data_IF_874302046631
#
_entry.id   IF_874302046631
#
_cell.length_a   1.000
_cell.length_b   1.000
_cell.length_c   1.000
_cell.angle_alpha   90.00
_cell.angle_beta   90.00
_cell.angle_gamma   90.00
#
_symmetry.space_group_name_H-M   'P 1'
#
loop_
_entity.id
_entity.type
_entity.pdbx_description
1 polymer ?
#
# COMPACT_ATOMS: atom_id res chain seq x y z
N UNK A 1 -6.89 -7.48 7.69
CA UNK A 1 -5.84 -5.94 7.71
C UNK A 1 -4.90 -6.71 8.74
N UNK A 2 -3.67 -6.76 8.30
CA UNK A 2 -3.00 -7.48 9.52
C UNK A 2 -2.25 -6.27 10.51
N UNK A 3 -2.58 -5.14 9.86
CA UNK A 3 -1.79 -4.30 11.10
C UNK A 3 -3.04 -3.49 12.13
N UNK A 4 -2.24 -3.18 13.40
CA UNK A 4 -3.03 -2.02 14.15
C UNK A 4 -3.26 -0.61 13.91
N UNK A 5 -4.81 -0.25 14.03
CA UNK A 5 -4.36 1.50 14.01
C UNK A 5 -3.88 2.02 14.76
N UNK A 6 -3.08 3.23 14.11
CA UNK A 6 -2.31 4.06 14.76
C UNK A 6 -2.54 5.15 14.40
N UNK A 7 -2.15 6.33 14.85
CA UNK A 7 -2.04 7.68 14.74
C UNK A 7 -1.42 7.99 13.43
N UNK A 8 -0.72 7.35 12.71
CA UNK A 8 -0.30 7.37 11.30
C UNK A 8 -0.41 5.74 10.44
N UNK A 9 -1.35 5.55 10.62
CA UNK A 9 -1.66 4.46 10.16
C UNK A 9 -3.18 4.03 10.37
N UNK A 10 -4.00 4.22 9.22
CA UNK A 10 -5.44 4.44 9.01
C UNK A 10 -5.94 2.36 8.23
N UNK A 11 -6.63 1.95 9.31
CA UNK A 11 -7.35 0.51 9.06
C UNK A 11 -8.30 0.41 8.71
N UNK A 12 -9.31 -0.31 7.99
CA UNK A 12 -10.47 -0.20 7.55
C UNK A 12 -11.30 -0.32 8.81
N UNK A 13 -12.56 -0.26 8.71
CA UNK A 13 -13.48 -0.67 9.76
C UNK A 13 -13.85 -1.59 9.66
N UNK A 14 -13.87 -2.55 10.69
CA UNK A 14 -14.37 -3.71 11.06
C UNK A 14 -16.06 -4.46 11.05
N UNK A 15 -16.75 -5.20 10.56
CA UNK A 15 -18.02 -5.23 10.59
C UNK A 15 -18.74 -3.98 10.19
N UNK A 16 -18.39 -3.14 9.02
CA UNK A 16 -19.03 -1.77 8.96
C UNK A 16 -20.36 -2.28 8.08
N UNK A 17 -21.62 -1.82 8.55
CA UNK A 17 -22.91 -2.03 7.80
C UNK A 17 -22.58 -1.28 6.52
N UNK A 18 -23.81 -2.23 5.59
CA UNK A 18 -24.01 -1.42 3.84
C UNK A 18 -24.88 0.05 4.04
N UNK A 19 -24.00 0.53 3.38
CA UNK A 19 -24.89 2.20 3.54
C UNK A 19 -24.26 2.83 4.36
N UNK A 20 -23.00 2.19 5.59
CA UNK A 20 -22.81 3.07 6.99
C UNK A 20 -21.74 4.36 5.98
N UNK A 21 -21.39 5.23 7.00
CA UNK A 21 -20.13 6.29 6.80
C UNK A 21 -19.02 5.50 6.39
N UNK A 22 -18.92 4.66 7.90
CA UNK A 22 -17.99 3.39 7.44
C UNK A 22 -17.59 2.92 6.49
N UNK A 23 -18.90 2.25 5.66
CA UNK A 23 -18.45 1.06 4.80
C UNK A 23 -18.07 2.15 3.63
N UNK A 24 -19.03 3.39 3.48
CA UNK A 24 -18.17 4.48 2.34
C UNK A 24 -16.80 4.96 2.48
N UNK A 25 -16.24 4.71 3.98
CA UNK A 25 -15.03 5.36 4.02
C UNK A 25 -13.82 4.00 3.83
N UNK A 26 -14.47 2.89 4.00
CA UNK A 26 -14.06 1.33 3.27
C UNK A 26 -13.28 1.74 2.12
N UNK A 27 -14.82 1.58 1.14
CA UNK A 27 -14.64 1.61 -0.35
C UNK A 27 -13.41 2.54 -0.72
N UNK A 28 -13.55 3.98 -0.33
CA UNK A 28 -12.36 4.87 -0.34
C UNK A 28 -11.33 4.39 -0.08
N UNK A 29 -10.82 4.41 0.81
CA UNK A 29 -10.11 3.48 1.62
C UNK A 29 -9.04 2.12 0.46
N UNK A 30 -9.80 1.16 0.47
CA UNK A 30 -9.72 0.51 -0.68
C UNK A 30 -9.53 0.91 -2.02
N UNK A 31 -10.36 1.85 -2.29
CA UNK A 31 -9.62 2.76 -3.76
C UNK A 31 -8.07 3.48 -4.12
N UNK A 32 -7.99 3.45 -2.66
CA UNK A 32 -6.66 4.09 -2.71
C UNK A 32 -5.48 3.27 -2.39
N UNK A 33 -5.93 2.19 -1.60
CA UNK A 33 -4.73 1.10 -1.68
C UNK A 33 -4.47 -0.16 -3.13
N UNK A 34 -5.60 0.74 -3.70
CA UNK A 34 -5.48 -0.24 -5.19
C UNK A 34 -4.58 0.42 -6.28
N UNK A 35 -4.72 1.60 -5.97
CA UNK A 35 -3.71 2.76 -6.75
C UNK A 35 -2.71 2.25 -6.32
N UNK A 36 -2.46 2.39 -4.93
CA UNK A 36 -0.79 2.28 -4.46
C UNK A 36 0.03 0.84 -4.95
N UNK A 37 -0.85 -0.13 -4.58
CA UNK A 37 -0.99 -1.60 -4.73
C UNK A 37 0.07 -1.67 -6.56
N UNK A 38 -1.21 -1.24 -7.80
CA UNK A 38 -0.83 -1.26 -8.98
C UNK A 38 0.35 -0.57 -9.29
N UNK A 39 0.51 0.76 -8.56
CA UNK A 39 1.57 1.09 -8.95
C UNK A 39 2.78 0.86 -8.28
N UNK A 40 3.17 -0.22 -7.48
CA UNK A 40 3.93 -0.88 -6.95
C UNK A 40 4.29 -2.02 -8.08
N UNK A 41 3.25 -3.09 -8.40
CA UNK A 41 3.50 -3.75 -9.34
C UNK A 41 3.83 -3.20 -10.24
N UNK A 42 3.69 -1.87 -10.80
CA UNK A 42 4.70 -1.66 -12.53
C UNK A 42 5.70 -1.25 -12.21
N UNK A 43 6.63 -1.11 -10.89
CA UNK A 43 7.40 -0.06 -10.27
C UNK A 43 8.61 -1.62 -10.34
N UNK A 44 7.86 -2.44 -9.83
CA UNK A 44 8.66 -3.75 -9.71
C UNK A 44 9.00 -4.87 -10.62
N UNK A 45 7.90 -4.25 -12.29
CA UNK A 45 7.74 -4.66 -13.49
C UNK A 45 9.17 -4.16 -14.01
N UNK A 46 9.20 -3.29 -13.94
CA UNK A 46 10.23 -1.96 -14.74
C UNK A 46 11.37 -2.57 -14.13
N UNK A 47 11.45 -2.35 -12.71
CA UNK A 47 12.81 -2.18 -12.05
C UNK A 47 12.70 -3.40 -11.36
N UNK A 48 13.86 -4.31 -12.06
CA UNK A 48 13.87 -5.97 -11.30
C UNK A 48 14.56 -5.41 -10.04
N UNK A 49 15.28 -4.74 -9.72
CA UNK A 49 15.90 -4.54 -8.15
C UNK A 49 14.92 -3.96 -7.08
N UNK A 50 13.78 -4.09 -7.34
CA UNK A 50 12.73 -3.74 -6.08
C UNK A 50 11.90 -5.16 -6.02
N UNK A 51 12.46 -6.15 -7.00
CA UNK A 51 11.29 -7.59 -7.00
C UNK A 51 11.99 -8.07 -5.55
N UNK A 52 10.90 -8.50 -4.65
CA UNK A 52 11.23 -9.82 -3.47
C UNK A 52 12.29 -10.67 -3.60
N UNK A 53 11.94 -11.25 -4.48
CA UNK A 53 13.67 -12.33 -4.69
C UNK A 53 14.96 -11.95 -4.74
N UNK A 54 15.03 -10.48 -5.43
CA UNK A 54 16.19 -9.52 -4.93
C UNK A 54 16.53 -8.67 -3.56
N UNK A 55 15.23 -8.67 -2.62
CA UNK A 55 15.12 -7.82 -1.50
C UNK A 55 16.26 -7.02 -1.53
N UNK A 56 15.87 -6.04 -1.27
CA UNK A 56 16.65 -4.36 -0.76
C UNK A 56 17.89 -4.71 0.51
N UNK A 57 18.51 -5.50 0.51
CA UNK A 57 19.37 -5.39 1.94
C UNK A 57 20.46 -4.39 2.12
N UNK A 58 19.82 -3.30 1.74
CA UNK A 58 20.32 -1.81 2.19
C UNK A 58 19.62 -1.80 3.58
N UNK A 59 19.85 -0.48 4.31
CA UNK A 59 19.60 0.37 5.11
C UNK A 59 18.06 1.09 4.62
N UNK A 60 17.19 0.93 5.66
CA UNK A 60 15.66 1.72 5.11
C UNK A 60 15.94 3.12 4.18
N UNK A 61 16.92 3.91 5.09
CA UNK A 61 17.44 4.96 4.15
C UNK A 61 17.74 5.14 2.63
N UNK A 62 18.70 3.89 2.78
CA UNK A 62 19.37 3.75 1.32
C UNK A 62 18.30 2.74 0.40
N UNK A 63 17.24 2.46 0.69
CA UNK A 63 16.24 1.67 0.03
C UNK A 63 15.18 2.94 -0.55
N UNK A 64 15.09 3.78 0.63
CA UNK A 64 13.89 4.68 0.20
C UNK A 64 14.78 5.76 -0.96
N UNK A 65 16.10 5.96 -1.37
CA UNK A 65 16.94 6.63 -1.92
C UNK A 65 16.55 6.13 -3.07
N UNK A 66 16.53 4.18 -3.04
CA UNK A 66 16.62 3.47 -4.70
C UNK A 66 15.00 3.94 -5.36
N UNK A 67 14.49 3.49 -4.14
CA UNK A 67 12.58 3.73 -4.47
C UNK A 67 12.36 4.90 -5.10
N UNK A 68 12.74 6.33 -4.52
CA UNK A 68 12.47 7.23 -5.18
C UNK A 68 12.97 7.76 -6.21
N UNK A 69 14.79 7.07 -6.83
CA UNK A 69 15.18 7.01 -8.24
C UNK A 69 14.62 6.21 -8.92
N UNK A 70 13.80 5.16 -8.78
CA UNK A 70 13.05 4.14 -9.64
C UNK A 70 11.71 5.04 -10.05
N UNK A 71 11.20 5.79 -9.07
CA UNK A 71 10.37 6.55 -9.30
C UNK A 71 10.31 7.71 -10.64
N UNK A 72 11.75 8.42 -10.12
CA UNK A 72 12.22 9.74 -10.81
C UNK A 72 12.07 9.18 -12.64
N UNK A 73 12.57 7.99 -12.17
CA UNK A 73 12.82 7.29 -13.69
C UNK A 73 11.59 6.34 -14.15
N UNK A 74 10.51 6.13 -13.46
CA UNK A 74 9.43 6.21 -14.10
C UNK A 74 8.79 6.74 -14.74
N UNK A 75 9.33 8.25 -13.87
CA UNK A 75 8.40 9.76 -14.27
C UNK A 75 8.52 9.83 -15.80
N UNK A 76 10.03 9.34 -16.16
CA UNK A 76 10.41 9.81 -17.49
C UNK A 76 10.75 8.75 -18.78
N UNK A 77 9.83 7.55 -18.25
CA UNK A 77 9.94 6.53 -18.71
C UNK A 77 8.01 7.18 -19.94
N UNK A 78 7.38 7.53 -18.86
CA UNK A 78 5.88 7.54 -18.96
C UNK A 78 6.22 9.28 -20.20
N UNK A 79 7.06 9.81 -19.82
CA UNK A 79 7.01 11.19 -20.68
C UNK A 79 7.66 10.75 -22.21
N UNK A 80 8.44 10.13 -22.23
CA UNK A 80 9.12 9.74 -23.29
C UNK A 80 8.38 7.99 -24.15
N UNK A 81 7.24 8.25 -23.52
CA UNK A 81 6.54 6.96 -23.81
C UNK A 81 7.46 5.31 -24.19
N UNK A 82 8.39 5.18 -23.19
CA UNK A 82 9.51 3.99 -23.21
C UNK A 82 8.66 2.82 -22.72
N UNK A 83 7.81 1.84 -23.55
CA UNK A 83 7.30 0.42 -23.35
C UNK A 83 7.79 0.18 -22.37
N UNK A 84 6.80 -0.86 -21.67
CA UNK A 84 7.47 -1.66 -20.65
C UNK A 84 7.47 -3.23 -21.08
N UNK A 85 8.97 -3.78 -21.43
CA UNK A 85 8.97 -5.25 -22.12
C UNK A 85 7.74 -6.12 -21.50
N UNK A 86 7.17 -6.38 -21.95
CA UNK A 86 6.04 -7.70 -21.71
C UNK A 86 6.30 -9.03 -21.27
N UNK A 87 7.83 -8.89 -20.36
CA UNK A 87 8.67 -10.59 -19.70
C UNK A 87 7.76 -11.13 -18.60
N UNK A 88 6.78 -12.26 -19.27
CA UNK A 88 6.05 -13.08 -18.10
C UNK A 88 6.81 -13.39 -16.41
N UNK A 89 6.15 -12.64 -15.78
CA UNK A 89 6.99 -12.99 -14.91
C UNK A 89 6.08 -14.30 -13.67
N UNK A 90 6.90 -14.98 -13.42
CA UNK A 90 6.18 -16.19 -12.40
C UNK A 90 5.36 -15.21 -11.59
N UNK A 91 3.88 -15.98 -11.45
CA UNK A 91 2.80 -15.58 -10.68
C UNK A 91 3.91 -15.32 -8.86
N UNK A 92 4.30 -14.14 -8.43
CA UNK A 92 4.46 -13.82 -7.82
C UNK A 92 3.37 -14.34 -6.65
N UNK A 93 3.17 -15.17 -6.53
CA UNK A 93 1.79 -15.45 -5.28
C UNK A 93 1.22 -14.07 -4.38
N UNK A 94 -0.21 -13.88 -4.95
CA UNK A 94 -0.79 -12.96 -3.72
C UNK A 94 -0.17 -12.48 -2.93
N UNK A 95 0.84 -11.15 -2.74
CA UNK A 95 1.02 -11.17 -1.04
C UNK A 95 0.20 -11.05 -0.44
N UNK A 96 -0.49 -12.46 0.16
CA UNK A 96 -1.34 -12.47 0.78
C UNK A 96 -0.63 -12.29 2.00
N UNK A 97 -1.41 -11.17 2.77
CA UNK A 97 -0.73 -10.54 3.89
C UNK A 97 -0.85 -11.17 4.92
N UNK A 98 0.13 -12.80 5.18
CA UNK A 98 -0.01 -13.94 5.38
C UNK A 98 0.76 -13.67 7.07
N UNK A 99 0.12 -12.96 7.73
CA UNK A 99 0.25 -13.30 9.06
C UNK A 99 -1.02 -12.48 9.62
N UNK A 100 -1.41 -13.43 10.21
CA UNK A 100 -2.66 -13.23 11.10
C UNK A 100 -2.19 -13.04 12.28
N UNK A 101 -1.34 -11.95 12.23
CA UNK A 101 -1.74 -11.65 14.15
C UNK A 101 -2.85 -11.49 14.70
N UNK A 102 -3.59 -12.00 15.29
CA UNK A 102 -5.18 -11.26 16.17
C UNK A 102 -4.03 -9.92 17.03
N UNK A 103 -3.87 -8.86 16.77
CA UNK A 103 -3.27 -7.89 17.82
C UNK A 103 -4.73 -7.42 18.13
N UNK A 104 -4.85 -8.14 19.72
CA UNK A 104 -5.82 -7.14 20.09
C UNK A 104 -5.63 -5.95 20.08
N UNK A 105 -6.99 -5.11 19.50
CA UNK A 105 -7.10 -3.73 19.19
C UNK A 105 -6.52 -2.62 20.70
N UNK A 106 -5.64 -2.39 20.87
CA UNK A 106 -4.61 -1.48 21.77
C UNK A 106 -5.65 -0.26 21.22
N UNK A 107 -6.85 0.10 21.67
CA UNK A 107 -7.74 1.26 20.83
C UNK A 107 -6.34 2.23 21.78
N UNK A 108 -5.48 2.44 21.14
CA UNK A 108 -5.21 4.22 21.09
C UNK A 108 -6.50 5.01 20.61
N UNK A 109 -6.72 5.51 21.74
CA UNK A 109 -8.00 6.36 21.73
C UNK A 109 -7.93 7.53 20.84
N UNK A 110 -6.81 8.40 20.58
CA UNK A 110 -5.93 9.09 19.55
C UNK A 110 -5.98 8.96 18.30
N UNK A 111 -5.77 7.64 17.97
CA UNK A 111 -5.77 7.27 16.68
C UNK A 111 -7.01 6.76 16.24
N UNK A 112 -8.45 6.50 17.05
CA UNK A 112 -9.80 6.39 16.93
C UNK A 112 -10.38 7.63 16.60
N UNK A 113 -10.06 8.62 17.90
CA UNK A 113 -10.08 9.83 17.52
C UNK A 113 -10.00 10.67 16.08
N UNK A 114 -8.88 10.14 15.87
CA UNK A 114 -7.96 10.92 14.10
C UNK A 114 -9.21 10.13 13.41
N UNK A 115 -9.36 8.79 13.41
CA UNK A 115 -9.70 8.33 11.71
C UNK A 115 -11.51 8.40 12.07
N UNK A 116 -12.25 8.74 13.30
CA UNK A 116 -13.85 9.19 13.08
C UNK A 116 -13.71 10.80 13.15
N UNK A 117 -12.23 11.81 13.29
CA UNK A 117 -12.50 13.10 12.67
C UNK A 117 -12.54 13.02 10.97
N UNK A 118 -11.93 12.16 10.51
CA UNK A 118 -11.77 11.52 9.04
C UNK A 118 -13.01 11.58 8.42
N UNK A 119 -13.74 10.52 9.07
CA UNK A 119 -14.90 9.80 8.74
C UNK A 119 -16.02 10.80 8.72
N UNK A 120 -15.80 11.98 9.41
CA UNK A 120 -16.80 13.14 9.00
C UNK A 120 -16.84 13.72 8.12
N UNK A 121 -15.42 13.53 7.34
CA UNK A 121 -15.26 14.28 6.17
C UNK A 121 -15.71 14.29 4.94
N UNK A 122 -16.46 13.27 5.13
CA UNK A 122 -16.57 12.18 3.92
C UNK A 122 -18.56 12.30 3.67
#
# INVERSE_FOLDING_TARGET
AGYALKTYLMTPFRNSEEGSPESRCNTQHSRARNIVERTIGVLKNRFRCLLQARALHYSPKKATQIINVCAALHNICIFYKVEISPEEFPNEANDSDGGVIEVESDNDSEAAAIRNRILRTF
#
